data_IF_444600880839
#
_entry.id   IF_444600880839
#
_cell.length_a   1.000
_cell.length_b   1.000
_cell.length_c   1.000
_cell.angle_alpha   90.00
_cell.angle_beta   90.00
_cell.angle_gamma   90.00
#
_symmetry.space_group_name_H-M   'P 1'
#
loop_
_entity.id
_entity.type
_entity.pdbx_description
1 polymer ?
#
# COMPACT_ATOMS: atom_id res chain seq x y z
N UNK A 1 0.43 -18.86 2.83
CA UNK A 1 -0.54 -19.64 3.71
C UNK A 1 -2.11 -19.71 3.05
N UNK A 2 -2.65 -20.36 3.12
CA UNK A 2 -4.15 -20.90 2.20
C UNK A 2 -5.02 -20.07 3.36
N UNK A 3 -6.23 -19.57 2.98
CA UNK A 3 -7.21 -18.80 3.16
C UNK A 3 -8.36 -19.27 2.90
N UNK A 4 -9.39 -19.68 3.53
CA UNK A 4 -11.07 -20.33 3.31
C UNK A 4 -11.56 -19.56 3.72
N UNK A 5 -12.79 -19.18 3.62
CA UNK A 5 -14.43 -19.02 4.12
C UNK A 5 -15.22 -19.18 3.44
N UNK A 6 -16.34 -18.92 3.96
CA UNK A 6 -17.54 -19.75 3.60
C UNK A 6 -18.17 -18.13 2.33
N UNK A 7 -17.54 -17.09 3.18
CA UNK A 7 -17.92 -15.78 2.15
C UNK A 7 -16.87 -15.28 1.63
N UNK A 8 -16.84 -14.14 0.75
CA UNK A 8 -15.44 -13.34 0.17
C UNK A 8 -15.02 -12.52 1.57
N UNK A 9 -16.06 -12.17 2.35
CA UNK A 9 -15.54 -11.37 3.33
C UNK A 9 -14.95 -11.99 4.58
N UNK A 10 -15.27 -13.62 4.79
CA UNK A 10 -14.50 -14.20 5.32
C UNK A 10 -12.83 -14.54 5.04
N UNK A 11 -12.86 -14.59 3.47
CA UNK A 11 -11.56 -14.94 2.76
C UNK A 11 -10.56 -13.67 2.97
N UNK A 12 -11.51 -12.32 2.37
CA UNK A 12 -10.40 -10.83 2.89
C UNK A 12 -10.23 -11.07 4.64
N UNK A 13 -11.26 -11.40 5.52
CA UNK A 13 -10.44 -11.05 6.94
C UNK A 13 -9.36 -11.86 7.16
N UNK A 14 -9.13 -13.50 6.78
CA UNK A 14 -8.33 -14.43 7.39
C UNK A 14 -7.23 -14.18 6.83
N UNK A 15 -7.14 -13.26 5.26
CA UNK A 15 -6.19 -12.82 4.87
C UNK A 15 -5.18 -11.86 5.40
N UNK A 16 -5.52 -10.91 5.41
CA UNK A 16 -5.26 -9.62 6.29
C UNK A 16 -4.81 -10.22 7.97
N UNK A 17 -5.40 -11.42 8.56
CA UNK A 17 -4.94 -11.56 9.70
C UNK A 17 -3.52 -12.49 9.21
N UNK A 18 -3.75 -13.42 7.89
CA UNK A 18 -2.30 -13.64 8.29
C UNK A 18 -1.28 -12.52 7.76
N UNK A 19 -1.44 -11.90 6.68
CA UNK A 19 -0.46 -11.01 6.49
C UNK A 19 0.24 -10.05 8.20
N UNK A 20 -0.62 -9.92 8.67
CA UNK A 20 -0.42 -9.36 9.94
C UNK A 20 0.14 -10.47 10.98
N UNK A 21 0.34 -11.77 10.67
CA UNK A 21 1.15 -12.50 11.25
C UNK A 21 2.55 -12.70 11.11
N UNK A 22 2.02 -12.83 9.00
CA UNK A 22 3.66 -12.29 8.80
C UNK A 22 4.35 -11.42 9.22
N UNK A 23 3.88 -9.92 8.84
CA UNK A 23 4.67 -9.01 9.35
C UNK A 23 3.80 -7.18 9.61
N UNK A 24 3.16 -7.65 10.61
CA UNK A 24 2.57 -6.55 10.71
C UNK A 24 3.12 -5.29 10.35
N UNK A 25 4.30 -4.96 11.25
CA UNK A 25 4.94 -4.13 11.18
C UNK A 25 5.23 -3.00 9.62
N UNK A 26 5.46 -3.85 8.52
CA UNK A 26 5.29 -3.70 6.98
C UNK A 26 3.39 -3.96 6.72
N UNK A 27 2.77 -4.22 7.35
CA UNK A 27 0.86 -3.93 7.27
C UNK A 27 0.65 -2.61 7.49
N UNK A 28 1.27 -2.23 8.82
CA UNK A 28 0.95 -0.47 9.06
C UNK A 28 1.80 0.46 8.58
N UNK A 29 3.02 0.33 7.92
CA UNK A 29 4.20 1.03 7.39
C UNK A 29 3.20 1.58 5.76
N UNK A 30 2.82 0.10 5.36
CA UNK A 30 2.22 0.69 4.24
C UNK A 30 1.14 1.51 3.90
N UNK A 31 -0.28 1.36 4.37
CA UNK A 31 -1.16 2.19 5.08
C UNK A 31 -0.75 3.98 5.96
N UNK A 32 0.37 3.34 6.55
CA UNK A 32 0.90 5.44 7.12
C UNK A 32 1.50 5.51 5.37
N UNK A 33 2.16 5.09 4.84
CA UNK A 33 2.77 5.92 3.57
C UNK A 33 1.47 5.95 2.45
N UNK A 34 0.10 4.96 2.77
CA UNK A 34 -0.87 5.36 1.53
C UNK A 34 -1.72 6.56 2.13
N UNK A 35 -1.33 7.12 3.59
CA UNK A 35 -2.47 8.16 3.88
C UNK A 35 -1.26 9.26 3.64
N UNK A 36 0.15 9.02 3.44
CA UNK A 36 0.97 10.49 3.49
C UNK A 36 1.06 10.92 5.18
N UNK A 37 1.63 10.13 5.99
CA UNK A 37 2.21 10.44 7.28
C UNK A 37 3.74 9.63 7.87
N UNK A 38 4.07 9.54 6.83
CA UNK A 38 5.48 8.75 7.23
C UNK A 38 6.16 9.32 7.88
N UNK A 39 6.06 10.85 7.73
CA UNK A 39 6.85 11.96 8.74
C UNK A 39 6.80 11.95 9.58
N UNK A 40 5.62 11.38 10.56
CA UNK A 40 4.89 11.41 11.79
C UNK A 40 6.31 9.98 12.75
N UNK A 41 6.56 9.17 11.80
CA UNK A 41 6.79 8.12 12.49
C UNK A 41 8.44 7.90 12.12
N UNK A 42 9.09 8.35 10.94
CA UNK A 42 10.30 8.32 10.45
C UNK A 42 10.87 9.51 10.47
N UNK A 43 10.35 10.67 10.85
CA UNK A 43 11.10 12.06 10.70
C UNK A 43 10.77 13.08 9.60
N UNK A 44 10.93 14.03 9.97
CA UNK A 44 10.79 15.40 9.10
C UNK A 44 11.70 15.43 7.41
N UNK A 45 11.96 14.08 6.97
CA UNK A 45 12.98 14.40 5.99
C UNK A 45 12.19 13.66 4.89
N UNK A 46 11.20 12.87 5.61
CA UNK A 46 10.09 12.20 4.59
C UNK A 46 8.67 12.92 4.34
N UNK A 47 8.59 14.33 4.94
CA UNK A 47 7.41 15.23 4.78
C UNK A 47 7.34 15.17 2.96
N UNK A 48 7.91 15.59 2.55
CA UNK A 48 7.57 15.85 0.73
C UNK A 48 7.19 14.60 -0.26
N UNK A 49 7.61 13.90 0.87
CA UNK A 49 7.39 12.24 0.26
C UNK A 49 5.66 12.17 0.74
N UNK A 50 5.12 12.49 2.22
CA UNK A 50 3.98 12.75 2.23
C UNK A 50 3.19 13.81 1.57
N UNK A 51 3.84 14.64 1.19
CA UNK A 51 3.16 15.86 0.53
C UNK A 51 2.62 15.23 -0.71
N UNK A 52 3.92 14.49 -1.06
CA UNK A 52 3.66 13.95 -2.82
C UNK A 52 1.98 13.15 -2.51
N UNK A 53 2.33 12.15 -1.62
CA UNK A 53 1.71 11.13 -1.95
C UNK A 53 -0.21 11.80 -1.79
N UNK A 54 0.10 12.77 -0.73
CA UNK A 54 -1.71 13.81 -0.83
C UNK A 54 -1.70 14.39 -1.50
N UNK A 55 -0.79 14.74 -2.83
CA UNK A 55 -1.62 15.23 -3.76
C UNK A 55 -2.48 14.36 -4.35
N UNK A 56 -2.35 13.01 -4.68
CA UNK A 56 -3.54 12.14 -5.12
C UNK A 56 -4.66 11.90 -4.08
N UNK A 57 -4.67 11.99 -2.92
CA UNK A 57 -5.53 10.62 -2.46
C UNK A 57 -5.23 11.63 -0.67
N UNK A 58 -6.48 11.81 -0.43
CA UNK A 58 -6.48 12.38 1.44
C UNK A 58 -7.61 11.07 1.77
N UNK A 59 -7.76 11.59 3.19
CA UNK A 59 -8.66 10.39 3.63
C UNK A 59 -9.97 10.52 3.87
N UNK A 60 -10.84 12.02 3.20
CA UNK A 60 -11.81 12.81 2.98
C UNK A 60 -12.54 12.08 2.04
N UNK A 61 -11.70 11.64 0.50
CA UNK A 61 -11.91 11.47 -0.66
C UNK A 61 -12.21 9.98 -0.64
N UNK A 62 -11.30 9.22 0.48
CA UNK A 62 -11.18 7.38 0.64
C UNK A 62 -12.59 7.38 1.45
N UNK A 63 -12.96 8.07 2.22
CA UNK A 63 -14.22 7.62 3.26
C UNK A 63 -15.50 8.35 2.23
N UNK A 64 -15.30 8.97 1.47
CA UNK A 64 -16.25 9.47 0.80
C UNK A 64 -16.65 8.40 -0.34
N UNK A 65 -15.46 7.88 -0.66
CA UNK A 65 -15.77 6.68 -1.92
C UNK A 65 -16.62 5.71 -0.92
N UNK A 66 -15.87 4.96 0.08
CA UNK A 66 -16.46 3.96 0.91
C UNK A 66 -17.71 4.64 1.14
N UNK A 67 -18.45 5.48 1.77
CA UNK A 67 -19.62 5.63 1.57
C UNK A 67 -20.67 5.41 0.86
N UNK A 68 -20.22 6.11 -0.43
CA UNK A 68 -20.87 5.77 -2.12
C UNK A 68 -20.63 4.24 -2.40
N UNK A 69 -19.91 3.42 -2.04
CA UNK A 69 -19.47 2.26 -2.29
C UNK A 69 -20.58 1.27 -2.20
N UNK A 70 -20.90 0.39 -3.43
CA UNK A 70 -22.21 -0.67 -3.03
C UNK A 70 -21.69 -1.69 -2.00
N UNK A 71 -22.91 -2.00 -1.46
CA UNK A 71 -23.24 -3.16 -0.37
C UNK A 71 -21.69 -3.99 0.26
N UNK A 72 -22.11 -4.48 -0.89
CA UNK A 72 -21.24 -6.11 -1.02
C UNK A 72 -19.09 -5.54 -0.83
N UNK A 73 -18.95 -4.22 -1.08
CA UNK A 73 -17.47 -3.59 -1.34
C UNK A 73 -17.32 -2.88 -0.33
N UNK A 74 -18.62 -2.36 0.78
CA UNK A 74 -18.25 -2.45 1.68
C UNK A 74 -18.20 -3.33 3.01
N UNK A 75 -18.84 -4.67 2.85
CA UNK A 75 -18.55 -6.02 3.51
C UNK A 75 -17.11 -6.07 3.72
N UNK A 76 -16.47 -6.07 2.05
CA UNK A 76 -15.57 -6.65 1.97
C UNK A 76 -14.31 -5.64 2.90
N UNK A 77 -14.41 -4.31 2.27
CA UNK A 77 -13.63 -3.21 2.94
C UNK A 77 -13.78 -3.38 5.05
N UNK A 78 -15.12 -3.75 5.40
CA UNK A 78 -15.37 -3.79 6.63
C UNK A 78 -14.76 -5.69 7.52
N UNK A 79 -14.54 -5.99 6.18
CA UNK A 79 -13.49 -7.53 6.95
C UNK A 79 -12.15 -7.48 6.70
N UNK A 80 -11.82 -6.57 5.69
CA UNK A 80 -10.52 -5.51 5.86
C UNK A 80 -10.08 -5.16 7.39
N UNK A 81 -10.95 -4.46 7.72
CA UNK A 81 -10.44 -3.36 9.07
C UNK A 81 -10.52 -4.55 10.18
N UNK A 82 -11.43 -5.47 10.16
CA UNK A 82 -11.76 -6.25 11.48
C UNK A 82 -10.82 -7.15 11.45
N UNK A 83 -10.13 -7.73 10.34
CA UNK A 83 -9.25 -8.77 10.43
C UNK A 83 -7.73 -7.96 10.92
N UNK A 84 -7.36 -6.67 10.27
CA UNK A 84 -6.08 -6.44 10.77
C UNK A 84 -6.68 -5.61 12.15
N UNK A 85 -7.93 -5.46 12.94
CA UNK A 85 -8.26 -5.31 14.27
C UNK A 85 -8.25 -6.24 15.48
N UNK A 86 -8.84 -7.21 15.00
CA UNK A 86 -8.50 -8.84 15.78
C UNK A 86 -7.56 -9.15 15.84
N UNK A 87 -6.39 -9.03 15.05
CA UNK A 87 -5.42 -9.50 14.77
C UNK A 87 -4.32 -8.55 16.06
N UNK A 88 -4.77 -7.02 15.70
CA UNK A 88 -4.34 -6.39 17.04
C UNK A 88 -5.01 -6.41 18.75
N UNK A 89 -6.17 -6.77 18.65
CA UNK A 89 -6.77 -7.31 19.81
C UNK A 89 -6.07 -8.69 20.27
N UNK A 90 -6.02 -9.40 19.44
CA UNK A 90 -5.40 -11.03 20.21
C UNK A 90 -4.03 -11.20 20.09
N UNK A 91 -3.02 -9.80 19.57
CA UNK A 91 -1.85 -9.70 20.01
C UNK A 91 -0.93 -8.31 20.85
N UNK A 92 -1.70 -8.13 21.78
CA UNK A 92 -1.38 -7.13 23.07
C UNK A 92 0.13 -6.59 22.92
N UNK A 93 0.88 -7.65 23.08
CA UNK A 93 2.70 -7.38 22.84
C UNK A 93 2.98 -6.31 21.22
N UNK A 94 2.05 -6.50 20.13
CA UNK A 94 2.40 -5.88 19.34
C UNK A 94 2.11 -4.52 19.45
N UNK A 95 3.00 -3.75 19.21
CA UNK A 95 2.50 -2.20 19.38
C UNK A 95 2.46 -1.23 18.26
N UNK A 96 1.63 -0.78 17.64
CA UNK A 96 1.47 0.21 16.29
C UNK A 96 2.40 1.69 16.30
N UNK A 97 2.88 1.87 15.26
CA UNK A 97 3.84 2.99 15.30
C UNK A 97 2.82 4.23 15.27
N UNK A 98 1.54 4.11 14.60
CA UNK A 98 0.91 4.64 14.51
C UNK A 98 -0.80 4.76 14.47
N UNK A 99 -1.18 3.37 14.01
CA UNK A 99 -2.61 3.37 13.19
C UNK A 99 -3.03 2.19 14.53
N UNK A 100 -3.95 2.96 15.64
CA UNK A 100 -3.72 2.01 16.99
C UNK A 100 -5.67 1.04 16.16
N UNK A 101 -6.00 1.71 15.24
CA UNK A 101 -7.24 1.02 14.66
C UNK A 101 -7.35 1.31 13.54
N UNK A 102 -7.47 0.45 12.60
CA UNK A 102 -7.90 0.01 10.87
C UNK A 102 -9.57 1.02 10.69
N UNK A 103 -9.50 1.14 9.90
CA UNK A 103 -10.80 1.81 9.50
C UNK A 103 -11.10 1.06 7.59
N UNK A 104 -12.83 0.97 7.32
CA UNK A 104 -12.86 0.01 6.37
C UNK A 104 -13.08 1.25 5.14
N UNK A 105 -12.33 2.33 5.15
CA UNK A 105 -11.77 3.12 4.05
C UNK A 105 -10.26 3.06 3.82
N UNK A 106 -9.66 3.16 4.57
CA UNK A 106 -8.31 2.63 4.18
C UNK A 106 -7.99 2.12 2.90
N UNK A 107 -8.65 0.72 2.45
CA UNK A 107 -8.19 0.41 1.40
C UNK A 107 -8.36 1.48 0.06
N UNK A 108 -9.09 2.51 0.31
CA UNK A 108 -9.12 3.42 -1.14
C UNK A 108 -7.76 3.98 -1.29
N UNK A 109 -7.05 4.08 -0.34
CA UNK A 109 -5.72 4.94 -0.15
C UNK A 109 -4.71 4.49 -1.05
N UNK A 110 -5.18 3.11 -1.52
CA UNK A 110 -3.81 2.59 -2.36
C UNK A 110 -3.98 3.04 -4.15
N UNK A 111 -2.90 3.46 -4.90
CA UNK A 111 -3.26 3.50 -6.50
C UNK A 111 -2.77 1.78 -6.62
N UNK A 112 -3.58 1.26 -7.66
CA UNK A 112 -2.61 0.65 -8.04
C UNK A 112 -1.57 0.89 -9.56
N UNK A 113 -0.25 1.12 -9.01
CA UNK A 113 0.86 1.61 -9.94
C UNK A 113 0.56 1.21 -11.03
N UNK A 114 -0.04 0.54 -11.91
CA UNK A 114 -0.07 -0.07 -13.61
C UNK A 114 -0.86 0.02 -14.14
N UNK A 115 -2.23 0.58 -13.36
CA UNK A 115 -3.49 1.75 -14.42
C UNK A 115 -3.50 2.66 -14.09
N UNK A 116 -2.76 3.35 -12.78
CA UNK A 116 -3.65 5.04 -12.03
C UNK A 116 -1.71 5.89 -12.46
N UNK A 117 -2.12 7.27 -11.80
CA UNK A 117 -1.43 8.08 -12.12
C UNK A 117 -0.14 7.11 -10.91
N UNK A 118 0.74 7.25 -11.73
CA UNK A 118 2.09 6.72 -10.87
C UNK A 118 2.66 8.01 -10.31
N UNK A 119 1.94 7.95 -8.96
CA UNK A 119 2.64 9.12 -7.53
C UNK A 119 4.05 9.45 -7.76
N UNK A 120 4.95 7.86 -8.09
CA UNK A 120 6.24 8.31 -7.76
C UNK A 120 7.01 8.94 -9.14
N UNK A 121 5.95 8.97 -10.27
CA UNK A 121 6.20 10.04 -11.33
C UNK A 121 6.79 11.24 -11.12
N UNK A 122 6.14 11.65 -10.21
CA UNK A 122 6.37 13.09 -9.72
C UNK A 122 7.68 13.21 -8.76
N UNK A 123 8.43 14.31 -8.96
CA UNK A 123 9.98 14.09 -8.04
C UNK A 123 9.17 15.35 -7.04
N UNK A 124 9.92 14.12 -5.96
CA UNK A 124 10.04 15.04 -4.36
C UNK A 124 10.68 15.87 -4.76
N UNK A 125 11.52 16.00 -5.74
CA UNK A 125 12.54 17.15 -5.41
C UNK A 125 11.70 18.78 -5.44
N UNK A 126 10.98 18.57 -6.96
CA UNK A 126 9.74 19.63 -7.37
C UNK A 126 9.01 19.99 -6.30
N UNK A 127 8.54 18.75 -5.43
CA UNK A 127 7.76 19.74 -4.70
C UNK A 127 8.49 19.74 -3.60
N UNK A 128 9.47 19.62 -3.08
CA UNK A 128 11.00 20.55 -2.38
C UNK A 128 10.71 21.87 -2.40
N UNK A 129 11.12 22.53 -4.01
CA UNK A 129 11.07 23.27 -4.61
C UNK A 129 10.35 24.22 -4.30
N UNK A 130 8.79 23.46 -4.35
CA UNK A 130 7.57 24.50 -4.81
C UNK A 130 7.04 24.77 -3.08
N UNK A 131 7.23 24.39 -2.23
CA UNK A 131 6.41 24.24 -0.93
C UNK A 131 7.84 25.28 0.00
N UNK A 132 9.35 24.48 -0.60
CA UNK A 132 10.36 24.97 0.53
C UNK A 132 10.97 26.76 -0.15
N UNK A 133 10.96 27.14 0.90
CA UNK A 133 11.25 28.57 1.39
C UNK A 133 12.91 28.78 0.86
N UNK A 134 13.13 29.23 -0.19
CA UNK A 134 14.28 29.21 -0.92
C UNK A 134 14.26 28.94 -2.38
N UNK A 135 14.61 29.78 -3.08
CA UNK A 135 15.16 29.78 -4.89
C UNK A 135 16.33 28.90 -4.96
N UNK A 136 16.57 27.26 -5.33
CA UNK A 136 17.25 26.85 -5.65
C UNK A 136 17.74 27.19 -6.78
N UNK A 137 18.35 27.22 -7.60
CA UNK A 137 18.70 27.57 -8.49
C UNK A 137 18.76 25.80 -9.02
N UNK A 138 17.81 25.81 -10.39
CA UNK A 138 17.65 25.01 -10.62
C UNK A 138 18.96 23.93 -11.60
N UNK A 139 20.02 23.28 -10.83
CA UNK A 139 20.63 22.38 -11.64
C UNK A 139 19.82 21.48 -11.84
N UNK A 140 19.08 20.82 -12.87
CA UNK A 140 18.77 20.00 -13.75
C UNK A 140 19.82 18.60 -13.65
N UNK A 141 19.94 17.95 -12.40
CA UNK A 141 20.57 17.12 -12.68
C UNK A 141 19.28 16.27 -13.36
N UNK A 142 19.32 15.93 -14.81
CA UNK A 142 18.85 14.92 -15.46
C UNK A 142 20.27 13.92 -15.02
N UNK A 143 19.53 13.51 -13.79
CA UNK A 143 19.96 11.74 -13.58
C UNK A 143 18.75 11.30 -14.48
N UNK A 144 19.16 10.62 -15.69
CA UNK A 144 18.37 9.93 -16.20
C UNK A 144 18.43 8.54 -15.51
N UNK A 145 17.72 8.77 -14.49
CA UNK A 145 17.13 6.85 -13.79
C UNK A 145 16.14 6.60 -14.94
N UNK A 146 17.06 5.62 -15.64
CA UNK A 146 15.74 4.95 -16.34
C UNK A 146 14.90 4.05 -16.07
N UNK A 147 14.10 4.36 -15.92
CA UNK A 147 13.05 3.55 -15.31
C UNK A 147 13.16 2.33 -15.17
N UNK A 148 13.15 1.97 -13.60
CA UNK A 148 12.98 0.20 -12.77
C UNK A 148 12.18 0.04 -14.31
N UNK A 149 12.17 -1.28 -14.61
CA UNK A 149 11.58 -2.12 -15.57
C UNK A 149 10.28 -2.31 -14.74
N UNK A 150 9.51 -1.80 -14.85
CA UNK A 150 7.96 -1.96 -14.21
C UNK A 150 7.34 -3.35 -15.58
N UNK A 151 6.79 -4.49 -14.92
CA UNK A 151 6.57 -5.37 -15.73
C UNK A 151 5.61 -6.49 -13.73
N UNK A 152 4.44 -6.72 -15.26
CA UNK A 152 4.12 -8.42 -14.15
C UNK A 152 5.27 -9.34 -14.10
N UNK A 153 5.11 -9.69 -12.76
CA UNK A 153 5.97 -10.95 -12.27
C UNK A 153 5.33 -12.18 -13.25
N UNK A 154 6.52 -12.60 -13.83
CA UNK A 154 6.75 -14.34 -14.61
C UNK A 154 7.99 -15.03 -13.97
N UNK A 155 7.09 -16.62 -13.74
CA UNK A 155 8.41 -17.48 -13.48
C UNK A 155 8.22 -18.51 -14.48
N UNK A 156 9.55 -18.93 -15.10
CA UNK A 156 9.81 -20.13 -15.85
C UNK A 156 10.29 -21.18 -15.27
N UNK A 157 10.07 -22.06 -15.32
CA UNK A 157 10.38 -23.21 -14.58
C UNK A 157 10.79 -24.44 -15.89
N UNK A 158 12.14 -24.63 -16.01
CA UNK A 158 12.66 -25.40 -17.19
C UNK A 158 12.25 -26.82 -17.05
N UNK A 159 11.63 -27.76 -18.07
CA UNK A 159 11.68 -28.95 -17.86
C UNK A 159 12.26 -30.29 -16.67
N UNK A 160 13.81 -29.49 -17.03
CA UNK A 160 14.54 -30.60 -16.17
C UNK A 160 14.43 -30.39 -14.72
N UNK A 161 13.71 -29.35 -14.42
CA UNK A 161 13.36 -28.68 -12.65
C UNK A 161 11.64 -28.97 -12.22
N UNK A 162 10.76 -29.71 -13.49
CA UNK A 162 9.51 -29.94 -12.95
C UNK A 162 9.40 -31.51 -12.98
N UNK A 163 8.49 -31.40 -11.98
CA UNK A 163 8.12 -32.92 -11.72
C UNK A 163 7.39 -33.65 -12.78
N UNK A 164 6.80 -33.13 -13.52
CA UNK A 164 6.16 -33.42 -14.78
C UNK A 164 7.33 -33.38 -16.05
N UNK A 165 8.41 -32.94 -16.22
CA UNK A 165 8.97 -33.01 -17.13
C UNK A 165 8.86 -31.99 -17.78
N UNK A 166 7.89 -31.43 -18.29
CA UNK A 166 7.45 -30.32 -18.76
C UNK A 166 7.82 -28.80 -18.33
N UNK A 167 7.74 -27.77 -19.50
CA UNK A 167 8.32 -26.11 -19.04
C UNK A 167 7.21 -26.00 -18.61
N UNK A 168 6.89 -25.09 -17.27
CA UNK A 168 5.95 -24.65 -17.01
C UNK A 168 6.29 -23.05 -16.97
N UNK A 169 5.02 -22.28 -17.12
CA UNK A 169 5.09 -20.36 -17.33
C UNK A 169 4.05 -20.37 -16.81
N UNK A 170 4.31 -19.01 -15.69
CA UNK A 170 3.18 -18.06 -14.76
C UNK A 170 3.64 -16.77 -15.12
N UNK A 171 3.10 -16.35 -16.21
CA UNK A 171 2.70 -14.75 -16.35
C UNK A 171 1.50 -13.35 -15.79
#
# INVERSE_FOLDING_TARGET
PHVYGKTDADAVFGFLYAQCEDDFPRVELNYITAMGRVAEVEGEEKLYHDLRQRLFYDTLMAESIYRTSPAWLKRLCQAFADGVNYYLQTHPEVKPKLINRFQPWMPFLFSEGSIGVDIESISVNRIKEFYGKGSVQLEVEHRNEEPEPRGSNGFAIAPARSASGNAMLLI
#
